data_IF_330656912356
#
_entry.id   IF_330656912356
#
_cell.length_a   1.000
_cell.length_b   1.000
_cell.length_c   1.000
_cell.angle_alpha   90.00
_cell.angle_beta   90.00
_cell.angle_gamma   90.00
#
_symmetry.space_group_name_H-M   'P 1'
#
loop_
_entity.id
_entity.type
_entity.pdbx_description
1 polymer ?
#
# COMPACT_ATOMS: atom_id res chain seq x y z
N UNK A 1 -3.92 6.50 17.02
CA UNK A 1 -4.34 6.89 15.80
C UNK A 1 -3.62 6.37 14.77
N UNK A 2 -4.13 6.37 13.35
CA UNK A 2 -3.68 5.69 12.15
C UNK A 2 -3.18 6.06 11.14
N UNK A 3 -2.63 6.00 10.13
CA UNK A 3 -2.14 6.33 9.23
C UNK A 3 -2.54 5.56 7.40
N UNK A 4 -2.89 6.35 6.73
CA UNK A 4 -2.70 5.59 5.44
C UNK A 4 -1.36 6.10 4.89
N UNK A 5 -0.48 5.43 4.98
CA UNK A 5 0.28 5.37 4.40
C UNK A 5 0.83 5.28 2.90
N UNK A 6 0.02 4.57 2.13
CA UNK A 6 -0.04 4.79 0.98
C UNK A 6 -1.32 4.76 0.38
N UNK A 7 -1.89 5.81 -0.39
CA UNK A 7 -3.18 6.20 -0.75
C UNK A 7 -3.25 5.72 -1.97
N UNK A 8 -4.37 5.10 -2.65
CA UNK A 8 -4.75 4.53 -3.80
C UNK A 8 -3.61 4.19 -4.85
N UNK A 9 -2.49 3.52 -4.82
CA UNK A 9 -1.47 3.19 -5.44
C UNK A 9 -1.58 2.20 -6.81
N UNK A 10 -3.08 1.55 -6.51
CA UNK A 10 -3.18 0.39 -7.44
C UNK A 10 -4.20 0.80 -8.97
N UNK A 11 -4.34 0.46 -9.92
CA UNK A 11 -5.09 0.55 -10.61
C UNK A 11 -5.77 -0.60 -11.17
N UNK A 12 -5.59 -1.56 -12.23
CA UNK A 12 -6.01 -2.61 -12.94
C UNK A 12 -5.30 -3.79 -12.23
N UNK A 13 -4.66 -3.64 -10.91
CA UNK A 13 -4.18 -4.87 -10.33
C UNK A 13 -2.69 -4.21 -10.45
N UNK A 14 -2.06 -3.11 -11.20
CA UNK A 14 -0.98 -2.97 -10.99
C UNK A 14 -0.57 -1.78 -10.05
N UNK A 15 0.20 -1.19 -10.22
CA UNK A 15 0.50 0.67 -9.62
C UNK A 15 0.17 1.23 -10.89
N UNK A 16 -0.42 2.12 -10.19
CA UNK A 16 -0.07 3.40 -11.02
C UNK A 16 1.39 4.02 -10.91
N UNK A 17 1.26 4.65 -12.35
CA UNK A 17 2.75 5.40 -12.49
C UNK A 17 2.69 7.00 -12.37
N UNK A 18 2.67 6.82 -11.00
CA UNK A 18 2.70 8.54 -10.18
C UNK A 18 4.30 8.92 -10.35
N UNK A 19 4.41 10.14 -9.91
CA UNK A 19 6.04 10.83 -10.16
C UNK A 19 6.64 9.89 -8.81
N UNK A 20 6.18 9.31 -7.87
CA UNK A 20 7.04 8.65 -6.65
C UNK A 20 7.08 7.24 -7.78
N UNK A 21 6.80 6.51 -8.15
CA UNK A 21 6.74 5.56 -8.76
C UNK A 21 8.11 5.56 -9.89
N UNK A 22 8.05 6.78 -10.40
CA UNK A 22 8.86 6.74 -11.43
C UNK A 22 9.95 7.77 -11.00
N UNK A 23 10.13 7.65 -9.62
CA UNK A 23 11.43 8.41 -8.93
C UNK A 23 12.15 7.33 -8.24
N UNK A 24 11.03 6.44 -7.83
CA UNK A 24 11.48 5.44 -7.07
C UNK A 24 12.23 3.81 -8.28
N UNK A 25 11.68 4.20 -9.34
CA UNK A 25 11.35 3.15 -10.73
C UNK A 25 10.65 1.61 -10.07
N UNK A 26 10.00 1.40 -8.88
CA UNK A 26 9.38 0.44 -9.03
C UNK A 26 8.48 0.41 -7.65
N UNK A 27 7.10 0.17 -8.01
CA UNK A 27 6.06 -0.01 -7.27
C UNK A 27 6.09 -0.72 -6.12
N UNK A 28 6.95 -1.74 -6.07
CA UNK A 28 7.47 -2.65 -4.69
C UNK A 28 7.98 -1.98 -3.97
N UNK A 29 8.93 -1.29 -4.42
CA UNK A 29 10.04 -0.80 -3.26
C UNK A 29 9.33 0.24 -2.96
N UNK A 30 9.08 1.22 -3.75
CA UNK A 30 7.78 2.21 -2.90
C UNK A 30 7.29 1.70 -1.94
N UNK A 31 6.04 0.93 -1.59
CA UNK A 31 5.60 0.68 -0.89
C UNK A 31 5.86 -0.40 0.17
N UNK A 32 7.28 -0.52 -0.31
CA UNK A 32 7.89 -1.52 0.92
C UNK A 32 9.02 -0.58 2.35
N UNK A 33 9.22 0.46 1.25
CA UNK A 33 9.89 1.52 1.67
C UNK A 33 9.19 2.68 2.46
N UNK A 34 7.81 2.69 2.20
CA UNK A 34 6.96 3.78 2.91
C UNK A 34 6.37 3.21 4.39
N UNK A 35 6.12 2.09 3.94
CA UNK A 35 5.40 1.17 4.80
C UNK A 35 6.59 0.89 6.08
N UNK A 36 8.18 0.41 5.76
CA UNK A 36 9.48 0.13 5.99
C UNK A 36 9.50 1.35 7.75
N UNK A 37 9.45 2.85 6.34
CA UNK A 37 9.79 3.89 7.66
C UNK A 37 8.83 4.41 8.15
N UNK A 38 7.41 4.17 8.16
CA UNK A 38 6.20 4.22 8.52
C UNK A 38 6.67 3.28 10.12
N UNK A 39 6.82 2.33 10.04
CA UNK A 39 7.10 1.47 10.66
C UNK A 39 8.11 2.24 12.21
N UNK A 40 9.27 2.42 11.52
CA UNK A 40 10.08 3.07 12.22
C UNK A 40 9.71 4.66 12.77
N UNK A 41 9.32 5.09 12.26
CA UNK A 41 8.85 6.45 12.58
C UNK A 41 7.47 7.04 13.48
N UNK A 42 6.72 5.91 12.84
CA UNK A 42 5.37 6.30 13.83
C UNK A 42 5.07 5.07 14.63
N UNK A 43 5.79 4.07 15.55
CA UNK A 43 5.71 3.35 15.81
C UNK A 43 4.34 2.71 16.62
N UNK A 44 3.63 3.12 16.81
CA UNK A 44 2.77 4.08 18.10
C UNK A 44 1.03 4.30 17.57
N UNK A 45 1.33 3.87 15.54
CA UNK A 45 0.04 4.52 14.43
C UNK A 45 -0.23 3.07 14.15
N UNK A 46 -1.42 2.57 13.86
CA UNK A 46 -1.95 1.56 12.76
C UNK A 46 -1.53 2.55 11.53
N UNK A 47 -0.85 0.92 10.47
CA UNK A 47 -0.66 1.52 9.22
C UNK A 47 -1.00 0.80 7.98
N UNK A 48 -2.33 2.00 7.73
CA UNK A 48 -2.87 1.17 6.37
C UNK A 48 -2.73 1.66 4.81
N UNK A 49 -2.83 0.97 3.96
CA UNK A 49 -2.91 1.07 2.72
C UNK A 49 -4.88 1.41 2.68
N UNK A 50 -5.10 2.53 1.87
CA UNK A 50 -5.98 2.78 1.49
C UNK A 50 -6.50 3.25 -0.11
N UNK A 51 -7.68 2.60 -0.44
CA UNK A 51 -8.26 2.85 -1.95
C UNK A 51 -9.92 2.67 -1.78
N UNK A 52 -10.13 3.21 -2.99
CA UNK A 52 -11.35 2.95 -3.71
C UNK A 52 -11.34 2.23 -4.74
N UNK A 53 -12.92 1.55 -4.75
CA UNK A 53 -13.32 0.52 -6.38
C UNK A 53 -12.40 -0.99 -5.55
N UNK A 54 -12.10 -0.88 -4.50
CA UNK A 54 -11.24 -2.15 -3.90
C UNK A 54 -11.77 -3.36 -3.59
N UNK A 55 -13.69 -3.67 -4.25
CA UNK A 55 -14.43 -4.38 -4.10
C UNK A 55 -14.13 -5.20 -5.61
N UNK A 56 -13.61 -4.10 -6.88
CA UNK A 56 -12.99 -4.71 -8.05
C UNK A 56 -12.61 -6.16 -8.48
N UNK A 57 -12.72 -7.04 -9.14
CA UNK A 57 -11.76 -8.43 -8.68
C UNK A 57 -10.09 -8.23 -9.19
N UNK A 58 -9.75 -7.50 -10.37
CA UNK A 58 -8.68 -7.13 -10.73
C UNK A 58 -7.51 -6.27 -9.79
N UNK A 59 -8.32 -5.08 -9.07
CA UNK A 59 -7.65 -4.12 -8.26
C UNK A 59 -7.32 -4.99 -6.85
N UNK A 60 -8.45 -5.66 -6.21
CA UNK A 60 -8.31 -6.76 -5.39
C UNK A 60 -7.05 -7.50 -5.31
N UNK A 61 -7.18 -8.26 -6.38
CA UNK A 61 -6.28 -8.95 -6.59
C UNK A 61 -4.26 -8.29 -6.65
N UNK A 62 -4.92 -6.96 -7.11
CA UNK A 62 -3.86 -6.14 -6.90
C UNK A 62 -2.99 -6.13 -5.42
N UNK A 63 -4.15 -5.60 -4.91
CA UNK A 63 -4.23 -4.98 -3.52
C UNK A 63 -3.61 -6.41 -2.79
N UNK A 64 -4.03 -7.67 -3.17
CA UNK A 64 -3.54 -8.51 -2.51
C UNK A 64 -2.19 -9.20 -2.11
N UNK A 65 -1.71 -9.10 -3.93
CA UNK A 65 -0.32 -9.27 -4.22
C UNK A 65 0.44 -8.09 -3.29
N UNK A 66 0.13 -7.05 -3.25
CA UNK A 66 0.75 -6.32 -2.45
C UNK A 66 0.86 -6.48 -1.05
N UNK A 67 0.07 -6.55 -0.74
CA UNK A 67 -0.39 -7.01 0.93
C UNK A 67 0.66 -8.37 1.12
N UNK A 68 0.48 -9.29 0.23
CA UNK A 68 0.88 -10.73 0.66
C UNK A 68 2.74 -10.43 0.16
N UNK A 69 3.26 -9.30 -0.28
CA UNK A 69 4.55 -8.86 -0.51
C UNK A 69 5.03 -8.18 0.60
N UNK A 70 4.49 -7.46 0.83
CA UNK A 70 5.16 -6.64 2.78
C UNK A 70 4.80 -7.70 3.64
N UNK A 71 3.91 -8.73 3.67
CA UNK A 71 3.97 -9.77 4.53
C UNK A 71 5.36 -10.60 4.56
N UNK A 72 5.33 -10.94 3.23
CA UNK A 72 6.84 -12.47 3.14
C UNK A 72 7.93 -11.59 3.51
N UNK A 73 8.10 -9.86 3.05
CA UNK A 73 9.24 -9.13 3.51
C UNK A 73 9.01 -8.88 5.07
N UNK A 74 8.49 -9.00 5.58
CA UNK A 74 8.24 -9.13 6.74
C UNK A 74 8.05 -7.60 7.66
N UNK A 75 7.59 -6.87 6.47
CA UNK A 75 7.25 -5.44 6.91
C UNK A 75 5.58 -5.19 7.21
N UNK A 76 5.42 -4.57 8.00
CA UNK A 76 4.06 -4.26 9.18
C UNK A 76 3.59 -3.67 8.16
N UNK A 77 2.60 -4.39 8.19
CA UNK A 77 1.06 -3.61 7.34
C UNK A 77 0.06 -4.27 8.50
N UNK A 78 -0.80 -3.11 8.99
CA UNK A 78 -1.83 -2.96 10.34
C UNK A 78 -2.96 -3.41 9.44
N UNK A 79 -3.84 -2.80 8.59
CA UNK A 79 -4.88 -3.04 7.96
C UNK A 79 -5.05 -2.58 6.69
N UNK A 80 -6.52 -2.78 5.77
CA UNK A 80 -6.72 -2.07 4.83
C UNK A 80 -8.04 -1.01 4.68
N UNK A 81 -8.02 0.27 3.99
CA UNK A 81 -8.85 1.11 4.19
C UNK A 81 -10.02 0.77 3.13
N UNK A 82 -11.32 1.06 3.14
CA UNK A 82 -11.68 0.94 2.26
C UNK A 82 -12.77 1.99 1.92
N UNK A 83 -12.22 3.04 0.98
CA UNK A 83 -13.02 4.16 0.99
C UNK A 83 -14.89 3.66 0.64
N UNK A 84 -14.86 3.06 0.18
CA UNK A 84 -16.29 2.61 0.02
C UNK A 84 -17.38 3.87 -0.61
N UNK A 85 -16.70 4.44 -1.73
CA UNK A 85 -17.58 5.17 -2.31
C UNK A 85 -18.40 4.71 -3.42
#
# INVERSE_FOLDING_TARGET
YDWDVVNEAVNDGSYRQTAWVKAVGDGDTLVREAFRLASEHAPGAELYYNDFNAWRPTKRDGIVRMVRMLKSAGIRIDGLGFQSH
#
